data_IF_723326250366
#
_entry.id   IF_723326250366
#
_cell.length_a   1.000
_cell.length_b   1.000
_cell.length_c   1.000
_cell.angle_alpha   90.00
_cell.angle_beta   90.00
_cell.angle_gamma   90.00
#
_symmetry.space_group_name_H-M   'P 1'
#
loop_
_entity.id
_entity.type
_entity.pdbx_description
1 polymer ?
#
# COMPACT_ATOMS: atom_id res chain seq x y z
N UNK A 1 -11.10 14.52 2.53
CA UNK A 1 -11.04 15.91 2.08
C UNK A 1 -11.50 16.02 0.11
N UNK A 2 -12.08 16.42 -0.10
CA UNK A 2 -12.19 16.72 -1.71
C UNK A 2 -13.18 15.98 -2.46
N UNK A 3 -13.55 15.10 -3.35
CA UNK A 3 -14.32 14.49 -4.26
C UNK A 3 -15.59 15.23 -4.85
N UNK A 4 -16.47 14.79 -5.42
CA UNK A 4 -17.23 15.04 -6.32
C UNK A 4 -18.59 14.24 -5.65
N UNK A 5 -20.17 14.87 -6.68
CA UNK A 5 -21.17 14.04 -6.23
C UNK A 5 -21.83 13.28 -7.58
N UNK A 6 -22.47 13.07 -7.77
CA UNK A 6 -23.15 12.09 -8.82
C UNK A 6 -23.32 12.63 -9.69
N UNK A 7 -23.86 14.25 -10.01
CA UNK A 7 -23.44 15.26 -11.05
C UNK A 7 -22.02 15.66 -11.02
N UNK A 8 -20.69 14.64 -10.80
CA UNK A 8 -19.78 15.52 -11.18
C UNK A 8 -19.54 16.99 -10.68
N UNK A 9 -20.21 17.28 -9.93
CA UNK A 9 -20.06 18.61 -9.33
C UNK A 9 -18.74 18.26 -8.18
N UNK A 10 -18.20 19.20 -8.21
CA UNK A 10 -16.33 18.86 -7.31
C UNK A 10 -17.17 19.72 -6.21
N UNK A 11 -16.83 18.90 -4.84
CA UNK A 11 -17.37 19.46 -3.65
C UNK A 11 -16.30 20.71 -2.82
N UNK A 12 -16.90 21.85 -2.79
CA UNK A 12 -16.56 23.02 -2.46
C UNK A 12 -15.56 23.29 -0.90
N UNK A 13 -16.37 22.54 -0.08
CA UNK A 13 -16.15 22.13 1.21
C UNK A 13 -15.46 20.72 1.87
N UNK A 14 -14.93 20.78 3.15
CA UNK A 14 -14.51 19.50 3.69
C UNK A 14 -15.53 18.86 4.14
N UNK A 15 -15.55 18.06 4.58
CA UNK A 15 -16.35 17.15 4.85
C UNK A 15 -15.47 16.27 6.25
N UNK A 16 -16.61 16.31 7.87
CA UNK A 16 -15.91 15.72 9.00
C UNK A 16 -17.00 14.92 9.02
N UNK A 17 -16.04 13.78 9.57
CA UNK A 17 -16.82 12.87 10.13
C UNK A 17 -16.26 12.26 12.18
N UNK A 18 -17.77 12.32 12.67
CA UNK A 18 -17.34 11.85 14.20
C UNK A 18 -17.44 10.57 14.51
N UNK A 19 -16.72 9.79 14.61
CA UNK A 19 -17.11 8.38 15.64
C UNK A 19 -17.61 8.53 16.55
N UNK A 20 -18.16 9.15 17.30
CA UNK A 20 -18.61 9.22 18.80
C UNK A 20 -20.40 9.59 18.31
N UNK A 21 -20.56 10.32 17.50
CA UNK A 21 -22.04 10.54 17.28
C UNK A 21 -22.73 10.14 15.60
N UNK A 22 -21.21 8.81 14.83
CA UNK A 22 -21.93 8.28 13.56
C UNK A 22 -22.64 9.34 12.89
N UNK A 23 -21.90 10.62 12.71
CA UNK A 23 -22.46 12.01 11.82
C UNK A 23 -21.17 12.33 11.23
N UNK A 24 -21.96 12.78 9.83
CA UNK A 24 -21.10 13.79 8.93
C UNK A 24 -21.36 15.45 9.43
N UNK A 25 -20.16 16.38 9.11
CA UNK A 25 -19.90 17.87 9.11
C UNK A 25 -19.80 18.23 8.53
N UNK A 26 -20.55 19.31 7.14
CA UNK A 26 -19.46 20.04 5.94
C UNK A 26 -19.18 21.19 6.69
N UNK A 27 -18.16 21.35 6.40
CA UNK A 27 -17.28 22.50 7.18
C UNK A 27 -17.57 23.90 6.76
N UNK A 28 -17.40 24.94 7.29
CA UNK A 28 -17.64 26.17 6.55
C UNK A 28 -16.34 26.47 5.28
N UNK A 29 -15.43 25.91 5.84
CA UNK A 29 -13.84 26.49 4.88
C UNK A 29 -14.10 25.75 3.46
N UNK A 30 -13.39 26.50 2.80
CA UNK A 30 -14.12 26.52 0.85
C UNK A 30 -12.49 26.39 0.36
N UNK A 31 -12.48 24.99 -0.84
CA UNK A 31 -11.28 25.18 -0.95
C UNK A 31 -10.79 25.80 -1.82
N UNK A 32 -9.71 26.64 -2.38
CA UNK A 32 -8.79 27.16 -3.22
C UNK A 32 -9.53 27.68 -4.69
N UNK A 33 -10.13 26.20 -5.06
CA UNK A 33 -10.22 25.95 -6.40
C UNK A 33 -11.29 24.64 -6.68
N UNK A 34 -11.71 24.13 -7.63
CA UNK A 34 -12.67 23.16 -8.24
C UNK A 34 -11.34 22.04 -8.62
N UNK A 35 -10.19 21.83 -8.05
CA UNK A 35 -9.36 21.04 -8.20
C UNK A 35 -9.23 19.67 -7.02
N UNK A 36 -10.28 19.42 -6.68
CA UNK A 36 -10.65 18.72 -5.70
C UNK A 36 -10.71 16.67 -5.59
N UNK A 37 -10.41 15.95 -6.88
CA UNK A 37 -10.24 14.88 -6.98
C UNK A 37 -8.57 14.40 -6.99
N UNK A 38 -8.31 13.57 -6.47
CA UNK A 38 -6.58 12.95 -6.51
C UNK A 38 -6.08 14.00 -6.07
N UNK A 39 -6.28 14.37 -5.08
CA UNK A 39 -5.41 15.21 -3.95
C UNK A 39 -4.94 14.41 -3.10
N UNK A 40 -3.11 14.49 -3.41
CA UNK A 40 -2.31 13.72 -1.95
C UNK A 40 -2.54 14.63 -0.86
N UNK A 41 -2.90 14.32 0.38
CA UNK A 41 -3.03 14.57 1.47
C UNK A 41 -2.87 13.92 3.11
N UNK A 42 -2.45 14.85 3.89
CA UNK A 42 -1.96 13.90 4.63
C UNK A 42 -2.05 15.26 5.81
N UNK A 43 -1.38 15.00 7.43
CA UNK A 43 -1.28 15.41 8.65
C UNK A 43 -0.26 15.95 8.55
N UNK A 44 -0.10 17.36 8.84
CA UNK A 44 1.84 17.72 9.01
C UNK A 44 1.54 18.55 10.59
N UNK A 45 2.86 18.57 11.11
CA UNK A 45 2.60 19.93 12.05
C UNK A 45 3.99 20.69 11.66
N UNK A 46 3.09 21.99 11.69
CA UNK A 46 3.56 23.05 11.12
C UNK A 46 4.00 24.33 12.46
N UNK A 47 5.20 24.50 13.05
CA UNK A 47 5.42 25.06 13.83
C UNK A 47 4.66 24.71 15.33
N UNK A 48 4.15 23.32 16.09
CA UNK A 48 3.55 22.81 17.07
C UNK A 48 2.00 22.88 16.76
N UNK A 49 1.63 23.01 15.38
CA UNK A 49 0.11 22.49 14.99
C UNK A 49 -0.41 22.28 14.14
N UNK A 50 -1.01 20.79 14.32
CA UNK A 50 -1.16 19.73 13.09
C UNK A 50 -2.19 20.60 11.84
N UNK A 51 -1.86 20.37 10.80
CA UNK A 51 -2.82 21.14 9.97
C UNK A 51 -2.97 19.34 8.57
N UNK A 52 -4.23 19.61 8.16
CA UNK A 52 -4.08 18.56 6.52
C UNK A 52 -3.29 19.41 5.64
N UNK A 53 -2.63 18.78 4.90
CA UNK A 53 -1.79 19.79 3.95
C UNK A 53 -2.46 18.75 2.86
N UNK A 54 -2.94 19.48 1.64
CA UNK A 54 -3.29 18.52 0.31
C UNK A 54 -2.85 19.31 -0.71
N UNK A 55 -1.85 18.19 -1.69
CA UNK A 55 -1.24 19.05 -2.93
C UNK A 55 -1.78 17.99 -3.81
N UNK A 56 -1.45 19.31 -4.99
CA UNK A 56 -2.26 19.02 -6.40
C UNK A 56 -3.94 18.52 -6.56
N UNK A 57 -4.22 17.77 -7.55
CA UNK A 57 -5.40 17.02 -7.46
C UNK A 57 -6.09 17.55 -9.27
N UNK A 58 -6.97 17.18 -9.44
CA UNK A 58 -8.20 17.76 -10.82
C UNK A 58 -9.52 17.85 -10.65
N UNK A 59 -9.91 18.49 -11.85
CA UNK A 59 -11.11 18.96 -12.34
C UNK A 59 -11.58 17.99 -12.96
N UNK A 60 -12.61 17.05 -12.39
CA UNK A 60 -12.89 15.65 -13.43
C UNK A 60 -13.80 16.06 -14.97
N UNK A 61 -14.82 17.44 -15.06
CA UNK A 61 -15.13 17.98 -15.95
C UNK A 61 -14.21 18.81 -17.24
N UNK A 62 -13.12 19.54 -16.59
CA UNK A 62 -12.40 19.87 -17.02
C UNK A 62 -10.68 19.21 -17.77
N UNK A 63 -10.77 18.16 -17.13
CA UNK A 63 -9.74 17.25 -17.17
C UNK A 63 -8.45 17.45 -16.92
N UNK A 64 -8.76 18.57 -16.58
CA UNK A 64 -7.24 19.31 -15.69
C UNK A 64 -6.86 19.48 -14.68
N UNK A 65 -5.62 19.67 -14.09
CA UNK A 65 -5.06 18.95 -12.76
C UNK A 65 -4.52 20.29 -12.25
N UNK A 66 -3.79 20.61 -10.59
CA UNK A 66 -3.32 21.89 -10.07
C UNK A 66 -1.41 21.25 -9.88
N UNK A 67 -0.88 21.98 -9.43
CA UNK A 67 0.23 21.91 -8.80
C UNK A 67 0.04 21.88 -7.19
N UNK A 68 -1.40 23.15 -7.04
CA UNK A 68 -1.18 23.96 -5.92
C UNK A 68 -1.19 23.29 -4.64
N UNK A 69 -0.51 23.41 -3.26
CA UNK A 69 -0.95 23.37 -2.31
C UNK A 69 -1.48 24.48 -1.34
N UNK A 70 -2.07 23.47 -0.38
CA UNK A 70 -3.32 24.14 0.77
C UNK A 70 -3.07 23.61 1.49
N UNK A 71 -3.45 24.59 3.19
CA UNK A 71 -3.19 23.38 4.39
C UNK A 71 -4.92 23.95 4.52
N UNK A 72 -5.29 22.83 5.08
CA UNK A 72 -6.84 23.31 6.49
C UNK A 72 -6.65 22.91 7.86
N UNK A 73 -6.90 24.08 8.22
CA UNK A 73 -6.97 23.99 10.15
C UNK A 73 -8.41 23.53 10.72
N UNK A 74 -8.20 22.54 11.04
CA UNK A 74 -9.73 21.53 11.41
C UNK A 74 -10.47 22.35 12.54
N UNK A 75 -9.50 23.08 13.50
CA UNK A 75 -10.02 23.93 14.57
C UNK A 75 -10.21 25.45 14.32
N UNK A 76 -9.48 25.91 13.44
CA UNK A 76 -10.05 27.19 13.22
C UNK A 76 -10.94 26.84 11.83
N UNK A 77 -11.62 26.16 11.75
CA UNK A 77 -12.26 25.78 10.16
C UNK A 77 -12.19 26.75 9.31
N UNK A 78 -10.86 26.62 8.84
CA UNK A 78 -10.21 27.43 7.83
C UNK A 78 -8.97 26.69 6.49
N UNK A 79 -9.02 26.94 5.38
CA UNK A 79 -8.28 26.62 4.30
C UNK A 79 -7.29 27.92 3.89
N UNK A 80 -5.93 27.82 3.64
CA UNK A 80 -4.82 28.50 2.97
C UNK A 80 -3.86 28.49 1.96
N UNK A 81 -3.65 29.18 1.14
CA UNK A 81 -3.11 28.05 0.07
C UNK A 81 -1.70 28.44 0.53
N UNK A 82 -0.75 27.47 0.26
CA UNK A 82 0.96 27.58 0.76
C UNK A 82 1.40 28.11 0.14
N UNK A 83 1.68 29.33 -0.20
CA UNK A 83 2.13 30.16 -1.09
C UNK A 83 4.08 29.49 -1.02
N UNK A 84 4.45 29.19 -1.97
CA UNK A 84 5.98 28.55 -2.33
C UNK A 84 5.63 27.01 -2.63
N UNK A 85 4.51 26.55 -2.64
CA UNK A 85 4.39 25.69 -2.14
C UNK A 85 4.24 24.27 -3.39
N UNK A 86 3.70 24.54 -4.49
CA UNK A 86 3.67 24.24 -5.52
C UNK A 86 4.00 22.88 -6.03
N UNK A 87 3.36 21.47 -6.33
CA UNK A 87 4.12 20.45 -6.60
C UNK A 87 4.91 20.71 -7.71
N UNK A 88 6.42 20.66 -7.82
CA UNK A 88 6.88 20.61 -9.19
C UNK A 88 6.36 20.13 -10.83
N UNK A 89 6.13 18.92 -10.57
CA UNK A 89 5.73 18.33 -11.64
C UNK A 89 4.35 18.39 -11.98
N UNK A 90 3.41 18.75 -11.03
CA UNK A 90 2.29 19.19 -11.28
C UNK A 90 1.81 20.41 -11.67
N UNK A 91 2.65 21.40 -11.35
CA UNK A 91 1.92 22.60 -12.33
C UNK A 91 1.02 22.71 -12.77
N UNK A 92 0.69 21.72 -13.55
CA UNK A 92 -0.89 21.87 -15.15
C UNK A 92 -1.02 20.10 -15.25
N UNK A 93 -0.90 19.55 -14.61
CA UNK A 93 -1.00 18.16 -15.46
C UNK A 93 -0.88 16.39 -14.76
N UNK A 94 0.03 16.25 -13.87
CA UNK A 94 0.37 15.55 -13.35
C UNK A 94 -0.42 15.17 -11.81
N UNK A 95 -0.81 14.05 -11.67
CA UNK A 95 -2.00 13.82 -10.46
C UNK A 95 -0.92 12.97 -9.23
N UNK A 96 -0.87 12.77 -8.37
CA UNK A 96 -0.08 12.12 -7.53
C UNK A 96 -0.67 10.79 -7.93
N UNK A 97 0.52 9.89 -7.28
CA UNK A 97 -0.13 8.56 -7.92
C UNK A 97 -0.14 7.45 -6.35
N UNK A 98 0.68 7.15 -5.39
CA UNK A 98 1.13 7.18 -4.15
C UNK A 98 1.03 8.06 -3.21
N UNK A 99 0.48 7.99 -2.35
CA UNK A 99 1.31 9.01 -1.43
C UNK A 99 0.50 8.74 0.05
N UNK A 100 1.88 9.16 1.41
CA UNK A 100 2.02 8.48 2.45
C UNK A 100 2.30 9.71 3.42
N UNK A 101 2.14 9.98 4.59
CA UNK A 101 2.81 10.80 5.76
C UNK A 101 4.36 9.96 6.35
N UNK A 102 5.48 10.10 6.43
CA UNK A 102 6.52 9.96 6.68
C UNK A 102 7.46 11.15 7.62
N UNK A 103 7.70 10.88 8.97
CA UNK A 103 8.19 11.61 9.38
C UNK A 103 8.06 13.26 9.11
N UNK A 104 6.63 13.71 9.43
CA UNK A 104 6.30 14.71 9.17
C UNK A 104 6.43 15.74 7.36
N UNK A 105 6.66 14.65 6.67
CA UNK A 105 6.60 15.15 5.40
C UNK A 105 5.52 14.35 4.81
N UNK A 106 5.16 14.92 3.87
CA UNK A 106 4.14 14.17 2.69
C UNK A 106 5.25 13.46 1.58
N UNK A 107 4.95 12.41 1.32
CA UNK A 107 5.79 11.71 0.57
C UNK A 107 4.79 11.34 -0.83
N UNK A 108 5.21 11.36 -2.05
CA UNK A 108 4.07 10.87 -3.17
C UNK A 108 4.91 10.27 -3.99
N UNK A 109 4.55 9.30 -4.64
CA UNK A 109 5.56 7.83 -5.46
C UNK A 109 4.60 8.30 -6.37
N UNK A 110 5.11 8.37 -7.63
CA UNK A 110 4.96 8.22 -9.38
C UNK A 110 3.92 8.98 -9.58
N UNK A 111 2.73 8.91 -10.38
CA UNK A 111 1.98 9.98 -10.77
C UNK A 111 1.06 9.32 -11.83
N UNK A 112 0.27 10.19 -12.54
CA UNK A 112 -0.67 10.82 -13.75
C UNK A 112 -0.45 11.87 -14.33
N UNK A 113 0.74 11.23 -15.46
CA UNK A 113 0.44 12.92 -16.67
C UNK A 113 -0.58 12.82 -17.65
N UNK A 114 -1.44 13.42 -17.10
CA UNK A 114 -3.03 13.47 -17.90
C UNK A 114 -2.15 13.85 -19.45
N UNK A 115 -1.91 14.94 -19.76
CA UNK A 115 -1.43 15.56 -21.19
C UNK A 115 -0.83 14.47 -21.85
N UNK A 116 0.05 13.44 -21.60
CA UNK A 116 0.75 12.27 -22.50
C UNK A 116 0.16 11.26 -21.81
N UNK A 117 -0.94 11.05 -21.31
CA UNK A 117 -1.59 9.82 -20.91
C UNK A 117 -0.67 9.03 -20.38
N UNK A 118 0.20 8.51 -19.64
CA UNK A 118 1.21 7.94 -19.17
C UNK A 118 1.84 8.28 -17.84
N UNK A 119 2.07 6.87 -16.95
CA UNK A 119 2.20 6.83 -15.90
C UNK A 119 3.79 7.76 -15.36
N UNK A 120 3.75 7.72 -14.44
CA UNK A 120 5.27 8.49 -13.67
C UNK A 120 6.18 7.83 -12.63
N UNK A 121 7.40 7.83 -12.57
CA UNK A 121 8.19 7.15 -11.66
C UNK A 121 9.15 7.74 -10.28
N UNK A 122 8.69 9.10 -10.05
CA UNK A 122 9.56 10.04 -9.44
C UNK A 122 8.91 10.04 -8.33
N UNK A 123 9.76 9.67 -6.76
CA UNK A 123 9.16 10.32 -5.69
C UNK A 123 9.72 11.50 -5.41
N UNK A 124 8.80 12.23 -4.15
CA UNK A 124 8.81 13.23 -3.82
C UNK A 124 8.50 13.34 -1.97
N UNK A 125 9.20 14.69 -1.75
CA UNK A 125 9.19 14.71 -0.47
C UNK A 125 8.84 15.96 -0.24
N UNK A 126 7.66 16.29 0.51
CA UNK A 126 7.14 17.88 0.76
C UNK A 126 7.46 17.94 2.60
N UNK A 127 7.85 19.54 2.46
CA UNK A 127 8.04 19.49 4.10
C UNK A 127 7.35 20.87 4.23
N UNK A 128 6.52 20.83 5.68
CA UNK A 128 5.31 22.32 5.44
C UNK A 128 6.25 23.73 6.11
N UNK A 129 7.41 23.54 6.72
CA UNK A 129 8.05 24.42 7.18
C UNK A 129 9.58 24.37 7.35
N UNK A 130 10.22 25.02 6.20
CA UNK A 130 9.94 25.92 5.49
C UNK A 130 9.02 24.91 4.18
N UNK A 131 8.05 25.68 3.90
CA UNK A 131 7.40 24.71 2.71
C UNK A 131 8.23 24.80 1.47
N UNK A 132 8.11 23.78 0.89
CA UNK A 132 8.71 23.02 -0.14
C UNK A 132 8.83 21.59 -0.31
N UNK A 133 9.14 21.42 -1.77
CA UNK A 133 9.76 19.51 -2.34
C UNK A 133 10.94 19.39 -2.72
N UNK A 134 11.32 18.37 -2.25
CA UNK A 134 12.37 17.62 -2.66
C UNK A 134 12.14 16.45 -3.63
N UNK A 135 12.68 16.05 -4.80
CA UNK A 135 12.99 15.28 -5.22
C UNK A 135 13.80 14.58 -4.80
N UNK A 136 13.35 13.30 -4.96
CA UNK A 136 14.18 11.94 -4.40
C UNK A 136 15.02 11.85 -5.56
N UNK A 137 16.10 10.89 -5.42
CA UNK A 137 17.05 10.47 -6.24
C UNK A 137 16.54 8.50 -6.43
N UNK A 138 15.71 8.02 -5.72
CA UNK A 138 15.36 6.43 -6.18
C UNK A 138 14.10 6.95 -6.87
N UNK A 139 13.44 6.45 -7.70
CA UNK A 139 12.47 6.04 -8.33
C UNK A 139 11.75 4.29 -8.57
N UNK A 140 10.28 4.61 -8.63
CA UNK A 140 10.11 3.25 -8.90
C UNK A 140 10.07 2.94 -10.27
N UNK A 141 10.41 1.09 -9.86
CA UNK A 141 10.80 0.62 -10.90
C UNK A 141 10.32 0.30 -11.93
N UNK A 142 9.05 0.51 -12.19
CA UNK A 142 8.17 1.23 -13.34
C UNK A 142 7.28 2.60 -12.77
N UNK A 143 7.06 3.28 -14.21
CA UNK A 143 5.82 4.31 -13.96
C UNK A 143 4.91 3.15 -13.96
N UNK A 144 3.76 4.47 -12.67
CA UNK A 144 2.78 3.80 -12.16
C UNK A 144 1.90 5.22 -11.61
N UNK A 145 0.73 5.00 -11.69
CA UNK A 145 -0.95 5.81 -11.36
C UNK A 145 -1.16 5.43 -9.76
N UNK A 146 -1.79 5.80 -9.30
CA UNK A 146 -2.99 5.15 -8.15
C UNK A 146 -2.67 3.82 -7.29
N UNK A 147 -1.75 4.29 -6.62
CA UNK A 147 -1.02 3.14 -6.09
C UNK A 147 -1.31 3.62 -4.74
N UNK A 148 -1.80 2.35 -4.24
CA UNK A 148 -1.97 2.09 -2.44
C UNK A 148 -0.46 2.17 -1.97
N UNK A 149 -0.65 2.70 -0.93
CA UNK A 149 0.72 3.33 -0.62
C UNK A 149 0.03 3.72 0.97
N UNK A 150 1.56 2.98 2.00
CA UNK A 150 1.27 3.56 3.33
C UNK A 150 2.17 3.84 4.60
N UNK A 151 2.23 4.30 5.71
CA UNK A 151 4.00 3.91 6.30
C UNK A 151 4.03 3.13 7.07
N UNK A 152 4.59 2.27 7.17
CA UNK A 152 4.83 1.42 8.22
C UNK A 152 6.08 1.46 9.18
N UNK A 153 6.33 1.57 10.24
CA UNK A 153 7.69 2.24 10.81
C UNK A 153 7.96 3.29 10.08
N UNK A 154 9.57 2.89 10.20
CA UNK A 154 10.39 3.81 9.04
C UNK A 154 10.03 3.39 7.69
N UNK A 155 9.40 3.01 6.83
CA UNK A 155 9.58 2.50 5.15
C UNK A 155 8.05 2.43 4.92
N UNK A 156 8.09 3.09 3.41
CA UNK A 156 6.72 3.90 3.10
C UNK A 156 6.63 2.26 2.36
N UNK A 157 5.20 1.86 2.18
CA UNK A 157 5.02 0.33 0.90
C UNK A 157 4.32 0.96 0.34
N UNK A 158 4.13 -0.12 -1.08
CA UNK A 158 3.36 -0.17 -2.20
C UNK A 158 2.78 -1.52 -2.43
N UNK A 159 1.12 -1.36 -2.81
CA UNK A 159 1.18 -2.63 -3.09
C UNK A 159 -0.01 -2.56 -4.51
N UNK A 160 0.43 -3.19 -5.85
CA UNK A 160 -0.47 -2.56 -7.10
C UNK A 160 -0.23 -1.23 -7.56
N UNK A 161 -1.38 -0.71 -8.21
CA UNK A 161 -0.91 0.30 -8.63
C UNK A 161 -1.50 0.44 -10.23
N UNK A 162 -1.49 1.28 -11.24
CA UNK A 162 -1.92 1.19 -12.49
C UNK A 162 -0.55 1.75 -13.34
N UNK A 163 -0.60 0.81 -14.12
CA UNK A 163 0.14 1.17 -15.20
C UNK A 163 -0.30 1.96 -16.74
N UNK A 164 -0.20 2.92 -16.78
CA UNK A 164 -0.67 4.38 -18.03
C UNK A 164 -0.26 4.34 -19.06
N UNK A 165 -0.55 3.92 -20.33
CA UNK A 165 -0.63 4.01 -21.55
C UNK A 165 -1.22 4.40 -22.39
N UNK A 166 -1.29 5.27 -23.10
CA UNK A 166 -2.24 5.92 -23.85
C UNK A 166 -3.36 6.01 -23.54
N UNK A 167 -3.23 7.23 -22.12
CA UNK A 167 -4.58 7.08 -20.89
C UNK A 167 -5.35 6.08 -20.65
N UNK A 168 -4.74 4.66 -21.12
CA UNK A 168 -5.43 3.14 -20.22
C UNK A 168 -4.76 3.00 -19.61
N UNK A 169 -5.64 2.63 -18.27
CA UNK A 169 -5.08 2.45 -16.95
C UNK A 169 -5.57 1.13 -17.13
N UNK A 170 -4.58 -0.07 -16.54
CA UNK A 170 -4.13 -1.64 -16.33
C UNK A 170 -3.58 -1.58 -15.03
N UNK A 171 -4.34 -2.11 -14.15
CA UNK A 171 -4.44 -2.66 -13.05
C UNK A 171 -3.02 -3.74 -12.92
N UNK A 172 -2.10 -3.52 -11.60
CA UNK A 172 -1.19 -4.12 -11.49
C UNK A 172 -0.23 -4.99 -10.54
N UNK A 173 0.02 -5.57 -10.25
CA UNK A 173 0.71 -6.42 -8.98
C UNK A 173 2.20 -6.41 -8.93
N UNK A 174 2.34 -5.16 -9.47
CA UNK A 174 3.56 -4.38 -8.89
C UNK A 174 3.09 -4.26 -6.85
N UNK A 175 4.57 -4.59 -6.85
CA UNK A 175 4.42 -4.12 -4.86
C UNK A 175 6.60 -3.52 -4.28
N UNK A 176 6.37 -2.46 -3.75
CA UNK A 176 7.49 -1.99 -3.52
C UNK A 176 7.50 -1.57 -1.87
N UNK A 177 8.88 -1.35 -1.59
CA UNK A 177 9.43 -0.65 -0.53
C UNK A 177 10.33 0.49 -0.77
N UNK A 178 9.88 1.35 -0.34
CA UNK A 178 11.10 2.46 -0.44
C UNK A 178 11.29 3.08 1.10
N UNK A 179 12.74 3.35 1.44
CA UNK A 179 13.66 3.50 2.89
C UNK A 179 13.44 5.28 2.20
N UNK A 180 12.80 6.06 2.55
CA UNK A 180 12.78 7.42 2.47
C UNK A 180 14.55 8.31 3.05
N UNK A 181 15.07 7.20 4.30
CA UNK A 181 16.18 8.41 4.94
C UNK A 181 17.29 7.77 4.13
N UNK A 182 17.73 6.45 3.64
CA UNK A 182 18.15 5.68 2.47
C UNK A 182 18.02 6.39 1.65
N UNK A 183 16.57 7.10 1.18
CA UNK A 183 16.58 7.19 -0.17
C UNK A 183 16.60 5.92 -1.56
N UNK A 184 16.27 4.60 -1.01
CA UNK A 184 16.43 3.30 -1.71
C UNK A 184 15.09 2.69 -1.50
N UNK A 185 14.81 2.17 -3.00
CA UNK A 185 13.32 1.30 -3.18
C UNK A 185 13.59 -0.05 -3.66
N UNK A 186 13.02 -0.81 -3.13
CA UNK A 186 13.60 -2.42 -3.52
C UNK A 186 11.86 -2.80 -3.67
N UNK A 187 11.83 -4.21 -4.58
CA UNK A 187 10.78 -5.01 -5.04
C UNK A 187 10.15 -6.09 -3.66
N UNK A 188 9.32 -5.85 -3.24
CA UNK A 188 8.76 -7.06 -2.38
C UNK A 188 7.91 -7.89 -2.97
N UNK A 189 7.64 -8.88 -2.51
CA UNK A 189 6.04 -10.17 -2.61
C UNK A 189 5.56 -9.27 -3.49
N UNK A 190 5.03 -9.51 -4.51
CA UNK A 190 4.12 -9.04 -5.52
C UNK A 190 2.38 -9.31 -4.89
N UNK A 191 1.38 -8.09 -4.96
CA UNK A 191 0.36 -8.19 -4.55
C UNK A 191 -0.39 -9.25 -5.22
N UNK A 192 -1.09 -9.67 -4.61
CA UNK A 192 -2.10 -11.68 -5.05
C UNK A 192 -2.85 -11.09 -6.07
N UNK A 193 -3.35 -9.83 -6.13
CA UNK A 193 -4.77 -9.88 -7.50
C UNK A 193 -4.36 -8.27 -7.48
N UNK A 194 -4.63 -8.20 -8.91
CA UNK A 194 -3.92 -6.99 -9.26
C UNK A 194 -4.61 -5.70 -8.82
N UNK A 195 -4.68 -4.34 -8.76
CA UNK A 195 -5.45 -3.40 -7.94
C UNK A 195 -4.49 -2.42 -8.41
N UNK A 196 -5.64 -0.97 -8.25
CA UNK A 196 -5.29 0.49 -8.27
C UNK A 196 -6.40 1.12 -7.79
N UNK A 197 -6.19 2.27 -7.81
CA UNK A 197 -7.85 3.27 -7.69
C UNK A 197 -8.20 3.14 -6.15
N UNK A 198 -7.12 2.70 -5.51
CA UNK A 198 -7.84 2.06 -3.84
C UNK A 198 -6.93 2.79 -2.72
N UNK A 199 -6.87 2.74 -1.74
CA UNK A 199 -5.78 3.21 -0.75
C UNK A 199 -5.71 1.96 0.34
N UNK A 200 -4.53 2.22 0.54
CA UNK A 200 -3.69 1.64 2.01
C UNK A 200 -3.56 2.12 3.16
N UNK A 201 -4.05 1.12 4.06
CA UNK A 201 -4.34 1.78 5.68
C UNK A 201 -2.93 1.04 6.41
N UNK A 202 -2.15 1.50 7.13
CA UNK A 202 -1.36 0.81 8.62
C UNK A 202 -2.12 0.34 9.53
N UNK A 203 -2.58 -1.27 9.63
CA UNK A 203 -3.34 -1.87 10.67
C UNK A 203 -2.46 -2.50 10.95
N UNK A 204 -2.56 -2.38 12.23
CA UNK A 204 -1.37 -3.40 13.50
C UNK A 204 -0.14 -3.38 12.98
N UNK A 205 0.82 -2.64 12.41
CA UNK A 205 1.54 -2.77 11.22
C UNK A 205 1.66 -3.99 10.80
N UNK A 206 0.91 -4.20 9.63
CA UNK A 206 0.10 -4.57 8.38
C UNK A 206 -0.02 -3.43 7.41
N UNK A 207 0.37 -4.00 6.40
CA UNK A 207 -0.35 -3.02 4.93
C UNK A 207 -1.77 -3.53 4.52
N UNK A 208 -3.15 -2.52 4.60
CA UNK A 208 -4.57 -3.21 4.52
C UNK A 208 -4.44 -2.27 2.86
N UNK A 209 -4.67 -3.39 2.01
CA UNK A 209 -4.76 -2.66 0.62
C UNK A 209 -6.44 -2.98 -0.09
N UNK A 210 -7.14 -1.79 0.61
CA UNK A 210 -8.85 -2.03 0.61
C UNK A 210 -9.74 -2.06 -0.81
N UNK A 211 -10.28 -3.25 -1.15
CA UNK A 211 -11.04 -2.55 -2.60
C UNK A 211 -10.16 -2.62 -3.83
N UNK A 212 -10.70 -1.56 -4.87
CA UNK A 212 -9.61 -1.02 -5.91
C UNK A 212 -10.39 -1.90 -7.14
N UNK A 213 -9.49 -2.11 -8.06
CA UNK A 213 -9.50 -2.40 -9.83
C UNK A 213 -10.26 -1.15 -10.14
N UNK A 214 -9.53 -1.12 -11.44
CA UNK A 214 -10.04 0.15 -11.80
C UNK A 214 -11.30 -0.32 -12.85
N UNK A 215 -11.62 -1.25 -14.02
CA UNK A 215 -12.43 -1.77 -14.40
C UNK A 215 -13.76 -2.14 -13.60
N UNK A 216 -13.44 -2.93 -12.78
CA UNK A 216 -14.61 -3.94 -12.11
C UNK A 216 -13.69 -3.54 -10.52
N UNK A 217 -14.58 -2.80 -10.21
CA UNK A 217 -14.28 -2.47 -8.38
C UNK A 217 -15.13 -3.83 -7.60
N UNK A 218 -13.70 -3.97 -6.75
CA UNK A 218 -13.70 -5.37 -5.47
C UNK A 218 -14.02 -4.55 -4.26
N UNK A 219 -14.58 -5.84 -3.39
CA UNK A 219 -15.01 -5.59 -2.21
C UNK A 219 -13.36 -6.36 -1.10
N UNK A 220 -12.64 -6.87 -1.94
CA UNK A 220 -11.31 -7.58 -1.35
C UNK A 220 -10.46 -6.69 -0.60
N UNK A 221 -10.35 -7.28 0.24
CA UNK A 221 -8.92 -7.19 1.08
C UNK A 221 -7.49 -8.02 1.30
N UNK A 222 -6.99 -7.41 0.64
CA UNK A 222 -5.29 -7.89 0.67
C UNK A 222 -4.50 -7.17 1.87
N UNK A 223 -3.74 -8.31 2.71
CA UNK A 223 -2.95 -8.03 3.63
C UNK A 223 -1.64 -8.20 3.29
N UNK A 224 -0.60 -7.05 3.58
CA UNK A 224 0.81 -7.70 3.51
C UNK A 224 1.22 -7.85 4.46
N UNK A 225 2.19 -8.49 5.39
CA UNK A 225 2.49 -8.55 6.21
C UNK A 225 4.44 -8.44 6.07
N UNK A 226 4.89 -7.18 6.40
CA UNK A 226 6.13 -6.76 6.09
C UNK A 226 7.78 -7.45 7.01
N UNK A 227 7.12 -8.22 8.19
CA UNK A 227 7.86 -9.26 8.71
C UNK A 227 7.70 -10.49 7.69
N UNK A 228 7.08 -11.08 7.18
CA UNK A 228 7.30 -12.31 6.20
C UNK A 228 7.62 -12.43 5.21
N UNK A 229 7.19 -11.10 4.11
CA UNK A 229 7.14 -10.94 2.70
C UNK A 229 5.97 -11.58 2.32
N UNK A 230 4.77 -11.46 2.78
CA UNK A 230 3.77 -12.29 2.28
C UNK A 230 2.45 -11.33 2.10
N UNK A 231 1.76 -12.00 1.21
CA UNK A 231 0.20 -11.70 1.01
C UNK A 231 -0.68 -12.45 1.79
N UNK A 232 -1.62 -11.99 2.09
CA UNK A 232 -3.26 -13.19 2.59
C UNK A 232 -4.47 -11.96 2.34
N UNK A 233 -5.35 -12.67 2.36
CA UNK A 233 -6.43 -12.07 1.91
C UNK A 233 -7.10 -11.88 3.20
N UNK A 234 -7.76 -10.77 3.79
CA UNK A 234 -8.81 -10.35 4.74
C UNK A 234 -10.30 -10.17 4.45
N UNK A 235 -11.17 -9.66 5.64
CA UNK A 235 -12.34 -9.76 5.33
C UNK A 235 -12.95 -8.28 4.47
N UNK A 236 -13.46 -8.97 3.38
CA UNK A 236 -14.07 -8.37 2.54
C UNK A 236 -14.99 -7.06 3.07
N UNK A 237 -14.52 -6.20 2.51
CA UNK A 237 -16.04 -4.57 2.63
C UNK A 237 -17.35 -5.71 2.05
N UNK A 238 -18.41 -5.27 2.67
CA UNK A 238 -20.14 -5.24 2.04
C UNK A 238 -19.91 -4.87 1.11
N UNK A 239 -19.67 -3.66 0.56
CA UNK A 239 -19.65 -2.72 -0.91
C UNK A 239 -18.34 -2.60 -1.76
N UNK A 240 -18.27 -3.45 -2.90
CA UNK A 240 -17.10 -3.15 -3.40
C UNK A 240 -17.25 -1.91 -4.10
N UNK A 241 -15.61 -1.51 -4.22
CA UNK A 241 -15.49 0.01 -4.51
C UNK A 241 -14.03 0.30 -4.91
N UNK A 242 -13.84 1.56 -5.53
CA UNK A 242 -12.80 1.98 -5.80
C UNK A 242 -12.42 3.90 -5.94
N UNK A 243 -11.67 4.78 -5.66
CA UNK A 243 -11.32 6.18 -5.55
C UNK A 243 -11.91 6.50 -4.51
N UNK A 244 -12.38 5.75 -3.46
CA UNK A 244 -13.02 6.28 -1.65
C UNK A 244 -11.56 6.92 -0.87
N UNK A 245 -12.11 7.52 0.15
CA UNK A 245 -11.19 7.59 1.49
C UNK A 245 -11.11 6.87 2.06
N UNK A 246 -10.09 6.47 2.49
CA UNK A 246 -10.09 5.41 4.05
C UNK A 246 -8.84 5.81 4.90
N UNK A 247 -8.98 6.03 6.02
CA UNK A 247 -7.81 6.07 6.99
C UNK A 247 -8.20 4.78 8.24
N UNK A 248 -7.51 5.07 9.12
CA UNK A 248 -7.50 4.00 10.61
C UNK A 248 -7.21 4.97 11.80
N UNK A 249 -7.26 3.80 13.11
CA UNK A 249 -7.01 4.77 13.93
C UNK A 249 -5.63 3.77 14.67
N UNK A 250 -5.19 2.76 13.80
CA UNK A 250 -4.13 2.19 13.38
C UNK A 250 -4.96 0.57 14.45
N UNK A 251 -5.77 0.42 15.64
CA UNK A 251 -5.74 -0.59 16.14
C UNK A 251 -6.98 -1.12 16.26
N UNK A 252 -7.54 -0.42 15.86
CA UNK A 252 -9.41 -1.67 16.14
C UNK A 252 -10.39 -0.73 14.56
N UNK A 253 -10.28 0.18 14.01
CA UNK A 253 -10.99 0.42 13.06
C UNK A 253 -9.76 0.42 11.99
N UNK A 254 -11.17 0.82 11.19
CA UNK A 254 -10.54 1.02 9.53
C UNK A 254 -12.43 1.93 8.86
N UNK A 255 -11.83 2.78 8.64
CA UNK A 255 -13.16 3.33 7.73
C UNK A 255 -13.12 3.99 6.15
N UNK A 256 -13.61 3.79 5.58
CA UNK A 256 -13.70 3.51 3.83
C UNK A 256 -14.75 4.48 3.78
N UNK A 257 -15.03 5.57 3.04
CA UNK A 257 -15.85 6.47 2.64
C UNK A 257 -16.31 6.55 1.10
N UNK A 258 -17.37 6.79 0.32
CA UNK A 258 -17.78 7.24 -0.73
C UNK A 258 -16.94 6.33 -1.93
N UNK A 259 -16.82 6.99 -2.98
CA UNK A 259 -16.28 6.49 -4.31
C UNK A 259 -17.31 5.71 -5.09
N UNK A 260 -16.49 4.93 -5.84
CA UNK A 260 -17.76 4.25 -7.59
C UNK A 260 -17.85 2.89 -6.59
N UNK A 261 -19.18 2.03 -6.71
CA UNK A 261 -19.34 0.87 -6.86
C UNK A 261 -19.02 0.01 -7.98
N UNK A 262 -19.13 -1.54 -7.59
CA UNK A 262 -18.95 -2.59 -8.69
C UNK A 262 -19.96 -1.72 -10.08
N UNK A 263 -20.82 -0.89 -10.18
CA UNK A 263 -21.94 -0.79 -11.34
C UNK A 263 -20.98 0.56 -11.71
N UNK A 264 -19.73 1.39 -11.06
CA UNK A 264 -19.32 2.46 -11.56
C UNK A 264 -20.54 3.79 -11.22
N UNK A 265 -21.24 3.46 -10.20
CA UNK A 265 -22.04 4.93 -9.68
C UNK A 265 -21.10 5.19 -8.34
N UNK A 266 -21.25 6.47 -8.36
CA UNK A 266 -21.00 7.29 -6.85
C UNK A 266 -22.02 6.99 -5.85
N UNK A 267 -21.36 6.84 -4.65
CA UNK A 267 -21.89 6.43 -4.00
C UNK A 267 -21.32 7.33 -2.64
N UNK A 268 -22.68 7.82 -1.30
CA UNK A 268 -21.81 8.19 -0.27
C UNK A 268 -22.16 7.42 0.81
N UNK A 269 -22.05 5.66 0.67
CA UNK A 269 -22.27 5.15 1.93
C UNK A 269 -20.47 5.53 2.83
N UNK A 270 -20.60 4.95 3.92
CA UNK A 270 -19.42 4.87 4.69
C UNK A 270 -19.47 3.27 5.24
N UNK A 271 -18.43 2.28 5.35
CA UNK A 271 -18.35 1.25 5.53
C UNK A 271 -17.16 1.21 7.11
N UNK A 272 -17.63 0.51 8.46
CA UNK A 272 -16.26 0.67 9.17
C UNK A 272 -15.94 -0.94 9.47
N UNK A 273 -14.83 -1.02 9.40
CA UNK A 273 -14.13 -2.54 9.63
C UNK A 273 -13.64 -2.27 11.16
N UNK A 274 -14.60 -2.61 12.20
CA UNK A 274 -14.22 -3.02 13.41
C UNK A 274 -13.84 -4.54 13.81
N UNK A 275 -12.37 -4.49 14.51
CA UNK A 275 -11.74 -5.56 15.51
C UNK A 275 -11.60 -4.94 16.90
N UNK A 276 -13.15 -5.73 17.40
CA UNK A 276 -13.23 -6.25 18.35
C UNK A 276 -12.19 -6.48 19.84
N UNK A 277 -11.09 -7.25 18.98
CA UNK A 277 -10.25 -7.98 19.74
C UNK A 277 -8.70 -7.23 19.16
N UNK A 278 -8.52 -6.51 19.97
CA UNK A 278 -7.04 -5.98 19.25
C UNK A 278 -6.25 -6.93 18.40
N UNK A 279 -6.23 -6.89 17.05
CA UNK A 279 -5.71 -8.13 16.10
C UNK A 279 -3.83 -7.27 16.15
N UNK A 280 -3.47 -6.41 16.85
CA UNK A 280 -2.48 -5.72 17.38
C UNK A 280 -1.56 -6.49 18.50
N UNK A 281 -2.02 -7.45 19.06
CA UNK A 281 -1.71 -8.65 20.02
C UNK A 281 -0.41 -9.14 19.33
N UNK A 282 0.78 -9.27 19.89
CA UNK A 282 1.81 -10.27 19.28
C UNK A 282 1.21 -11.30 18.76
N UNK A 283 1.15 -11.70 17.85
CA UNK A 283 1.12 -13.29 16.97
C UNK A 283 2.28 -14.12 18.58
N UNK A 284 1.79 -14.63 19.61
CA UNK A 284 2.20 -15.43 20.27
C UNK A 284 3.55 -16.26 19.28
N UNK A 285 4.80 -15.85 19.56
CA UNK A 285 5.95 -16.52 18.98
C UNK A 285 6.16 -17.83 19.14
N UNK A 286 6.10 -18.96 18.45
CA UNK A 286 6.04 -20.15 18.29
C UNK A 286 7.04 -20.78 19.46
N UNK A 287 6.40 -21.44 20.44
CA UNK A 287 7.11 -21.94 21.41
C UNK A 287 7.56 -22.64 20.73
N UNK A 288 9.39 -22.56 20.36
CA UNK A 288 10.19 -24.08 20.30
C UNK A 288 9.91 -25.03 20.91
N UNK A 289 8.71 -26.07 19.86
CA UNK A 289 8.72 -27.26 20.69
C UNK A 289 10.07 -28.11 21.00
N UNK A 290 10.50 -28.25 21.98
CA UNK A 290 11.69 -29.03 22.41
C UNK A 290 12.14 -29.75 21.48
N UNK A 291 12.84 -29.95 20.55
CA UNK A 291 13.23 -31.10 19.72
C UNK A 291 13.29 -32.18 20.36
N UNK A 292 12.97 -33.71 20.66
CA UNK A 292 13.34 -34.54 21.57
C UNK A 292 14.37 -35.06 21.38
N UNK A 293 15.00 -34.94 22.74
CA UNK A 293 16.29 -35.16 22.78
C UNK A 293 16.64 -36.78 22.45
N UNK A 294 17.23 -37.30 21.49
CA UNK A 294 17.46 -38.63 21.06
C UNK A 294 17.99 -39.66 22.58
N UNK A 295 16.90 -40.29 22.79
CA UNK A 295 17.09 -41.08 23.84
C UNK A 295 18.17 -41.87 23.32
N UNK A 296 19.59 -42.03 23.86
CA UNK A 296 20.65 -42.96 23.26
C UNK A 296 20.18 -44.54 23.33
N UNK A 297 20.12 -45.07 22.29
CA UNK A 297 19.55 -46.05 22.90
C UNK A 297 20.87 -47.00 23.17
N UNK A 298 21.00 -47.84 23.89
CA UNK A 298 22.05 -49.10 24.54
C UNK A 298 22.56 -49.88 23.29
N UNK A 299 23.84 -49.90 22.91
CA UNK A 299 24.51 -50.30 21.74
C UNK A 299 24.95 -51.87 22.82
N UNK A 300 23.73 -52.73 21.82
CA UNK A 300 24.23 -54.32 22.49
C UNK A 300 25.50 -54.55 22.23
N UNK A 301 26.83 -55.01 23.34
CA UNK A 301 27.48 -55.43 23.31
C UNK A 301 27.70 -56.87 22.04
N UNK A 302 28.43 -56.69 21.39
CA UNK A 302 28.41 -57.90 20.60
C UNK A 302 28.57 -59.14 20.97
N UNK A 303 27.91 -60.46 20.87
CA UNK A 303 28.41 -61.88 21.71
C UNK A 303 29.47 -62.39 20.25
N UNK A 304 30.83 -62.98 20.82
CA UNK A 304 31.56 -63.07 19.94
C UNK A 304 30.85 -65.04 19.06
N UNK A 305 30.68 -64.26 18.18
CA UNK A 305 30.37 -65.38 17.30
C UNK A 305 31.29 -66.29 16.64
N UNK A 306 31.51 -67.61 16.82
CA UNK A 306 32.31 -68.56 16.17
C UNK A 306 33.16 -68.21 14.83
N UNK A 307 34.35 -68.10 14.27
CA UNK A 307 34.63 -68.13 12.96
C UNK A 307 34.15 -69.41 12.06
N UNK A 308 33.69 -68.54 10.95
CA UNK A 308 33.29 -70.02 9.84
C UNK A 308 34.32 -70.94 9.32
N UNK A 309 34.30 -72.32 9.20
CA UNK A 309 35.24 -73.23 9.14
C UNK A 309 35.86 -72.93 7.26
N UNK A 310 36.80 -73.08 6.81
CA UNK A 310 37.43 -72.69 5.52
C UNK A 310 36.96 -73.43 4.56
N UNK A 311 35.91 -73.39 3.69
CA UNK A 311 35.42 -74.42 2.58
C UNK A 311 36.76 -74.71 1.40
N UNK A 312 37.31 -75.31 0.82
CA UNK A 312 38.36 -75.44 0.22
C UNK A 312 37.95 -75.25 -1.23
N UNK A 313 38.39 -74.66 -2.02
CA UNK A 313 38.69 -73.98 -3.49
C UNK A 313 38.58 -74.07 -4.35
N UNK A 314 37.49 -74.79 -5.26
CA UNK A 314 37.68 -75.50 -6.54
C UNK A 314 38.80 -75.16 -7.51
N UNK A 315 39.36 -76.01 -8.05
CA UNK A 315 40.44 -76.03 -9.03
C UNK A 315 39.74 -75.72 -10.30
N UNK A 316 40.37 -74.61 -11.18
CA UNK A 316 40.20 -74.29 -12.53
C UNK A 316 39.91 -75.34 -13.63
N UNK A 317 39.01 -75.58 -14.22
CA UNK A 317 38.73 -76.67 -15.15
C UNK A 317 39.75 -76.05 -16.54
N UNK A 318 40.81 -76.94 -17.31
CA UNK A 318 41.19 -76.44 -18.50
C UNK A 318 40.40 -75.98 -19.64
N UNK A 319 41.37 -74.52 -20.29
CA UNK A 319 40.47 -74.25 -21.72
C UNK A 319 40.43 -75.25 -23.03
N UNK A 320 39.70 -75.45 -23.53
CA UNK A 320 39.92 -76.39 -24.94
C UNK A 320 40.53 -75.17 -26.09
N UNK A 321 41.65 -76.12 -26.72
CA UNK A 321 42.38 -75.84 -27.58
C UNK A 321 41.28 -75.10 -29.27
N UNK A 322 41.45 -74.28 -29.72
CA UNK A 322 41.36 -74.08 -31.17
C UNK A 322 41.31 -75.31 -32.09
N UNK A 323 40.21 -75.37 -32.96
CA UNK A 323 40.50 -76.32 -33.96
C UNK A 323 40.79 -75.66 -35.38
N UNK A 324 41.53 -76.36 -36.47
CA UNK A 324 42.19 -75.69 -37.80
C UNK A 324 40.75 -74.59 -38.27
#
# INVERSE_FOLDING_TARGET
MGGRDVNNVEFTSPFEYDPGSNSWTTKSAVYPDTFTNNMACGVLNDSGTDYIYCAAGSNFVTQTGTGRVFRYDPIADSIITVAGGDWPPGASSILPGGFTVFNNTLVVLGGFDIPNGIGTNQIWQFTPNPAGWVQKSAVLPVPLGYIPTTTIGSLVYTGGGADITGGVLTDTTNAFVYDPVADSINTITPITDATSNTRAVNFCNLMYVLGGNFNVPTNEVQIYDPVSNTWSVGLPFAIAGRNFAADTDGTNNIWKAGGYDSGLAIIASMEIFNCPVSPCAPTPTPTATATPTATATATATPTATAGPRSTPTPRPRPTPAPRP
#
